data_IF_034411592421
#
_entry.id   IF_034411592421
#
_cell.length_a   1.000
_cell.length_b   1.000
_cell.length_c   1.000
_cell.angle_alpha   90.00
_cell.angle_beta   90.00
_cell.angle_gamma   90.00
#
_symmetry.space_group_name_H-M   'P 1'
#
loop_
_entity.id
_entity.type
_entity.pdbx_description
1 polymer ?
#
# COMPACT_ATOMS: atom_id res chain seq x y z
N UNK A 1 -9.23 -11.33 0.86
CA UNK A 1 -8.30 -11.05 0.58
C UNK A 1 -7.18 -11.77 1.39
N UNK A 2 -6.09 -12.00 1.53
CA UNK A 2 -5.09 -13.09 2.67
C UNK A 2 -3.76 -11.55 2.47
N UNK A 3 -2.98 -11.71 3.50
CA UNK A 3 -1.74 -10.96 3.73
C UNK A 3 -1.33 -11.88 2.59
N UNK A 4 -1.13 -13.14 2.35
CA UNK A 4 -0.08 -13.68 1.32
C UNK A 4 -0.55 -13.40 0.06
N UNK A 5 -2.02 -12.65 0.15
CA UNK A 5 -2.20 -12.21 -1.39
C UNK A 5 -2.25 -10.50 -1.62
N UNK A 6 -2.38 -10.28 -0.66
CA UNK A 6 -1.61 -8.84 -0.69
C UNK A 6 0.02 -8.83 -1.11
N UNK A 7 0.72 -9.73 -0.75
CA UNK A 7 1.95 -9.38 -0.75
C UNK A 7 2.24 -9.76 -2.11
N UNK A 8 1.36 -10.79 -2.30
CA UNK A 8 2.14 -11.25 -4.03
C UNK A 8 1.65 -10.32 -4.92
N UNK A 9 0.49 -9.67 -4.80
CA UNK A 9 0.06 -8.08 -5.83
C UNK A 9 1.01 -7.12 -5.45
N UNK A 10 1.61 -6.68 -4.27
CA UNK A 10 2.83 -5.95 -4.05
C UNK A 10 3.85 -6.15 -4.64
N UNK A 11 4.54 -7.53 -4.77
CA UNK A 11 5.82 -8.02 -5.47
C UNK A 11 5.51 -8.17 -7.04
N UNK A 12 4.16 -7.92 -7.58
CA UNK A 12 3.80 -7.92 -9.08
C UNK A 12 3.85 -6.57 -9.34
N UNK A 13 4.24 -5.79 -8.91
CA UNK A 13 4.62 -4.19 -9.44
C UNK A 13 6.13 -4.04 -9.91
N UNK A 14 6.78 -3.27 -10.95
CA UNK A 14 7.79 -3.43 -11.50
C UNK A 14 9.00 -3.19 -10.04
N UNK A 15 10.08 -4.28 -10.17
CA UNK A 15 11.09 -3.84 -9.55
C UNK A 15 10.87 -3.67 -7.36
N UNK A 16 9.77 -3.87 -8.10
CA UNK A 16 9.26 -4.45 -5.99
C UNK A 16 10.12 -5.39 -5.64
N UNK A 17 10.68 -4.88 -4.15
CA UNK A 17 11.22 -5.76 -3.54
C UNK A 17 10.38 -6.32 -2.11
N UNK A 18 11.00 -7.02 -1.23
CA UNK A 18 10.12 -7.33 0.04
C UNK A 18 11.39 -6.99 1.16
N UNK A 19 11.32 -6.56 1.93
CA UNK A 19 12.40 -5.82 3.20
C UNK A 19 11.61 -6.45 4.63
N UNK A 20 11.84 -6.09 5.73
CA UNK A 20 11.47 -6.21 6.68
C UNK A 20 11.73 -5.11 7.99
N UNK A 21 11.25 -4.71 8.81
CA UNK A 21 11.29 -3.92 10.07
C UNK A 21 10.53 -4.16 10.87
N UNK A 22 11.03 -4.37 12.56
CA UNK A 22 10.94 -4.97 13.64
C UNK A 22 9.88 -6.46 13.13
N UNK A 23 10.27 -6.78 12.58
CA UNK A 23 9.34 -8.74 11.88
C UNK A 23 8.31 -8.41 11.24
N UNK A 24 8.43 -7.38 10.74
CA UNK A 24 7.29 -7.17 9.97
C UNK A 24 7.39 -6.56 8.38
N UNK A 25 6.83 -7.71 7.53
CA UNK A 25 7.18 -7.44 6.05
C UNK A 25 6.76 -5.97 5.72
N UNK A 26 7.48 -5.61 4.76
CA UNK A 26 7.06 -4.09 4.11
C UNK A 26 7.58 -4.75 2.46
N UNK A 27 7.12 -3.73 1.60
CA UNK A 27 7.53 -3.26 0.48
C UNK A 27 8.01 -1.97 -0.26
N UNK A 28 8.95 -2.58 -1.06
CA UNK A 28 9.83 -1.40 -1.64
C UNK A 28 10.15 -1.16 -2.75
N UNK A 29 10.17 -0.21 -3.17
CA UNK A 29 10.56 -0.05 -4.75
C UNK A 29 12.14 1.05 -4.63
N UNK A 30 12.89 1.21 -5.42
CA UNK A 30 13.88 1.95 -5.20
C UNK A 30 14.47 2.50 -4.07
N UNK A 31 14.26 1.82 -2.80
CA UNK A 31 14.77 1.58 -1.69
C UNK A 31 13.88 2.18 -0.63
N UNK A 32 12.42 2.75 -1.29
CA UNK A 32 11.78 3.40 -0.73
C UNK A 32 10.08 2.52 -0.27
N UNK A 33 9.74 2.27 0.71
CA UNK A 33 8.54 1.46 1.40
C UNK A 33 7.52 2.10 1.01
N UNK A 34 6.46 1.40 -0.14
CA UNK A 34 5.23 2.05 -0.31
C UNK A 34 4.06 0.84 0.45
N UNK A 35 4.64 0.21 1.25
CA UNK A 35 3.55 -0.38 1.65
C UNK A 35 4.05 -1.33 2.28
N UNK A 36 3.07 -1.89 3.54
CA UNK A 36 3.38 -2.39 5.02
C UNK A 36 2.39 -3.83 4.83
N UNK A 37 3.05 -4.84 5.74
CA UNK A 37 2.13 -6.16 6.35
C UNK A 37 1.68 -5.54 7.86
N UNK A 38 2.28 -4.30 8.37
CA UNK A 38 2.68 -4.18 10.43
C UNK A 38 1.46 -4.36 10.43
N UNK A 39 -0.03 -3.79 10.34
CA UNK A 39 -1.18 -4.35 10.55
C UNK A 39 -2.33 -5.60 10.19
N UNK A 40 -0.95 -6.49 9.66
CA UNK A 40 -1.98 -8.13 9.05
C UNK A 40 -2.49 -8.53 9.89
N UNK A 41 -1.77 -8.81 11.42
CA UNK A 41 -2.64 -8.98 12.45
C UNK A 41 -4.19 -8.47 13.20
N UNK A 42 -3.97 -7.18 12.43
CA UNK A 42 -5.57 -6.44 13.13
C UNK A 42 -6.92 -6.77 11.99
N UNK A 43 -5.66 -6.98 10.56
CA UNK A 43 -6.73 -7.40 9.31
C UNK A 43 -6.54 -6.35 8.39
N UNK A 44 -5.46 -5.64 8.28
CA UNK A 44 -5.11 -4.21 7.58
C UNK A 44 -3.93 -4.42 6.67
N UNK A 45 -3.99 -3.75 5.26
CA UNK A 45 -2.78 -3.60 4.79
C UNK A 45 -2.43 -2.22 5.03
N UNK A 46 -1.19 -1.77 4.79
CA UNK A 46 -1.09 -0.54 4.66
C UNK A 46 -0.49 0.01 3.32
N UNK A 47 -0.63 1.06 2.86
CA UNK A 47 -0.12 1.75 1.95
C UNK A 47 0.43 3.14 1.89
N UNK A 48 1.62 3.88 2.00
CA UNK A 48 1.95 5.10 2.08
C UNK A 48 1.65 6.23 0.71
N UNK A 49 0.54 6.39 1.12
CA UNK A 49 0.23 7.40 0.04
C UNK A 49 0.50 9.24 0.48
N UNK A 50 0.00 10.25 -0.45
CA UNK A 50 -0.66 11.09 -0.03
C UNK A 50 -1.60 11.76 0.34
N UNK A 51 -1.70 12.73 1.67
CA UNK A 51 -2.74 12.95 2.38
C UNK A 51 -4.03 13.13 1.50
N UNK A 52 -3.67 13.62 0.17
CA UNK A 52 -4.99 13.91 -0.84
C UNK A 52 -4.88 12.63 -1.61
N UNK A 53 -4.61 11.81 -1.83
CA UNK A 53 -4.83 10.49 -2.08
C UNK A 53 -5.72 9.41 -1.24
N UNK A 54 -5.24 9.71 0.33
CA UNK A 54 -6.09 8.92 1.22
C UNK A 54 -7.12 9.60 1.58
N UNK A 55 -7.40 10.93 1.01
CA UNK A 55 -8.70 11.80 1.56
C UNK A 55 -10.05 10.65 0.01
N UNK A 56 -8.82 10.76 -1.02
CA UNK A 56 -9.58 10.29 -2.23
C UNK A 56 -10.41 8.82 -2.10
N UNK A 57 -9.61 7.74 -1.10
CA UNK A 57 -10.02 6.38 -1.38
C UNK A 57 -10.66 6.42 -0.33
N UNK A 58 -10.79 6.84 0.51
CA UNK A 58 -11.52 6.99 1.64
C UNK A 58 -13.09 7.72 1.70
N UNK A 59 -13.15 8.60 0.59
CA UNK A 59 -14.12 9.16 0.26
C UNK A 59 -14.98 8.11 -0.58
N UNK A 60 -14.48 7.40 -1.67
CA UNK A 60 -14.84 6.49 -2.95
C UNK A 60 -15.19 5.27 -2.27
N UNK A 61 -14.17 4.61 -1.26
CA UNK A 61 -14.32 3.09 -0.32
C UNK A 61 -14.50 3.54 0.93
N UNK A 62 -15.40 3.84 1.53
CA UNK A 62 -14.81 4.20 3.03
C UNK A 62 -15.26 2.97 4.12
N UNK A 63 -15.67 1.92 3.27
CA UNK A 63 -15.42 0.48 3.73
C UNK A 63 -14.72 -0.18 4.00
N UNK A 64 -13.33 0.28 2.58
CA UNK A 64 -12.00 -1.01 2.40
C UNK A 64 -11.27 0.02 3.03
N UNK A 65 -11.32 1.56 2.80
CA UNK A 65 -9.78 1.92 3.01
C UNK A 65 -10.39 3.18 4.57
N UNK A 66 -9.26 3.00 5.41
CA UNK A 66 -9.21 4.36 6.52
C UNK A 66 -8.03 4.59 6.72
N UNK A 67 -7.87 6.02 7.57
CA UNK A 67 -6.33 6.42 7.86
C UNK A 67 -6.15 5.47 9.12
N UNK A 68 -4.48 5.07 8.68
CA UNK A 68 -3.78 4.60 9.81
C UNK A 68 -4.22 6.11 10.96
N UNK A 69 -4.69 5.37 12.37
CA UNK A 69 -4.48 6.20 13.49
C UNK A 69 -3.27 6.66 14.09
N UNK A 70 -3.30 8.32 14.34
CA UNK A 70 -2.36 8.78 14.80
C UNK A 70 -1.55 9.29 13.39
N UNK A 71 -0.67 10.32 14.06
CA UNK A 71 0.73 11.08 12.93
C UNK A 71 0.75 10.64 11.70
N UNK A 72 1.19 8.80 11.69
CA UNK A 72 1.08 8.72 10.42
C UNK A 72 -0.03 8.41 9.41
N UNK A 73 -1.02 8.43 10.13
CA UNK A 73 -2.73 8.70 8.91
C UNK A 73 -2.81 9.96 8.39
N UNK A 74 -2.17 10.85 9.61
CA UNK A 74 -2.48 12.54 9.13
C UNK A 74 -1.42 12.68 7.93
N UNK A 75 -0.37 11.52 7.84
CA UNK A 75 0.59 11.95 6.75
C UNK A 75 0.49 11.27 5.37
N UNK A 76 -0.89 10.39 5.31
CA UNK A 76 -1.29 9.59 4.26
C UNK A 76 -1.31 7.63 4.20
N UNK A 77 -0.67 7.67 5.60
CA UNK A 77 -0.47 5.98 5.65
C UNK A 77 -2.29 5.41 5.77
N UNK A 78 -2.61 4.66 5.18
CA UNK A 78 -3.78 4.31 4.90
C UNK A 78 -4.12 2.97 5.42
N UNK A 79 -5.01 2.50 5.85
CA UNK A 79 -5.34 0.65 6.07
C UNK A 79 -6.34 0.70 4.78
N UNK A 80 -5.75 -0.62 4.45
CA UNK A 80 -7.15 -1.65 3.65
C UNK A 80 -7.51 -2.47 3.88
N UNK A 81 -8.89 -2.72 4.17
CA UNK A 81 -9.47 -4.06 4.89
C UNK A 81 -8.93 -5.35 3.82
N UNK A 82 -8.37 -6.40 4.23
CA UNK A 82 -8.12 -7.33 3.74
C UNK A 82 -9.33 -7.84 3.44
N UNK A 83 -10.53 -7.95 4.47
CA UNK A 83 -11.60 -8.58 4.73
C UNK A 83 -12.81 -8.58 3.39
N UNK A 84 -12.34 -6.88 2.67
CA UNK A 84 -13.17 -6.38 2.42
C UNK A 84 -12.59 -5.98 0.62
N UNK A 85 -11.39 -6.08 0.56
CA UNK A 85 -10.95 -5.51 -0.50
C UNK A 85 -10.64 -6.23 -1.46
N UNK A 86 -10.87 -5.97 -3.05
CA UNK A 86 -11.04 -6.80 -4.16
C UNK A 86 -9.69 -7.10 -4.52
N UNK A 87 -9.40 -7.88 -5.65
CA UNK A 87 -7.92 -7.53 -5.93
C UNK A 87 -7.72 -6.31 -7.35
N UNK A 88 -8.68 -6.21 -7.71
CA UNK A 88 -8.46 -5.38 -8.81
C UNK A 88 -8.47 -3.63 -8.17
N UNK A 89 -9.04 -3.47 -7.30
CA UNK A 89 -8.93 -2.31 -6.16
C UNK A 89 -7.31 -2.41 -5.57
N UNK A 90 -7.45 -3.66 -5.22
CA UNK A 90 -6.28 -3.42 -4.32
C UNK A 90 -4.90 -3.35 -5.33
N UNK A 91 -4.74 -3.76 -6.40
CA UNK A 91 -3.88 -3.49 -7.46
C UNK A 91 -4.00 -1.84 -7.87
N UNK A 92 -4.88 -1.63 -8.25
CA UNK A 92 -5.07 -0.05 -8.22
C UNK A 92 -4.29 0.88 -7.39
N UNK A 93 -4.71 0.29 -5.88
CA UNK A 93 -4.48 1.23 -4.42
C UNK A 93 -2.47 1.51 -4.32
N UNK A 94 -2.55 -0.31 -4.70
CA UNK A 94 -0.81 0.01 -4.22
C UNK A 94 -0.28 0.25 -5.96
N UNK A 95 -0.36 -0.01 -6.75
CA UNK A 95 0.09 0.92 -7.79
C UNK A 95 0.21 2.45 -7.68
N UNK A 96 -0.44 3.25 -6.82
CA UNK A 96 -0.88 4.68 -6.82
C UNK A 96 0.61 4.45 -5.21
N UNK A 97 0.91 3.66 -4.48
CA UNK A 97 1.58 4.04 -3.77
C UNK A 97 3.06 3.79 -4.15
N UNK A 98 3.37 2.98 -5.15
CA UNK A 98 4.48 2.25 -5.76
C UNK A 98 4.72 3.63 -6.76
N UNK A 99 3.91 3.88 -7.44
CA UNK A 99 4.28 5.22 -8.38
C UNK A 99 4.49 6.11 -7.44
N UNK A 100 4.40 6.84 -6.09
CA UNK A 100 4.73 7.83 -5.61
C UNK A 100 6.13 7.54 -5.51
N UNK A 101 6.55 6.35 -5.05
CA UNK A 101 7.81 6.10 -4.11
C UNK A 101 8.76 5.63 -5.26
N UNK A 102 8.57 5.17 -6.82
CA UNK A 102 9.24 4.71 -7.99
C UNK A 102 10.23 5.74 -8.19
N UNK A 103 11.11 5.59 -8.44
CA UNK A 103 11.91 6.52 -9.35
C UNK A 103 11.67 6.90 -10.47
N UNK A 104 11.35 7.76 -11.07
CA UNK A 104 10.51 8.41 -12.26
C UNK A 104 11.33 7.23 -14.10
N UNK A 105 12.98 7.00 -13.63
CA UNK A 105 13.24 6.06 -14.79
C UNK A 105 12.20 4.84 -14.54
N UNK A 106 11.61 3.98 -13.61
CA UNK A 106 10.82 2.79 -13.00
C UNK A 106 9.71 3.31 -13.91
N UNK A 107 9.07 4.36 -13.59
CA UNK A 107 7.77 4.63 -13.34
C UNK A 107 7.57 4.57 -15.49
N UNK A 108 8.23 4.95 -16.06
CA UNK A 108 8.37 5.19 -17.41
C UNK A 108 8.82 3.98 -18.13
N UNK A 109 9.50 3.16 -17.86
CA UNK A 109 9.39 1.58 -18.01
C UNK A 109 8.31 0.85 -17.45
N UNK A 110 8.12 1.12 -17.05
CA UNK A 110 6.29 0.37 -16.61
C UNK A 110 5.32 0.64 -17.44
N UNK A 111 5.06 1.72 -18.68
CA UNK A 111 3.99 2.46 -18.96
C UNK A 111 4.60 1.67 -20.47
#
# INVERSE_FOLDING_TARGET
>A
MTAAGFRRIALSLPEAIEGSHFGQADFRVGGKIFATLALASEGYGVLLLTPEQQAGMVEDEPKIFSPVPGGWGRNGSTRVSLAKVKPDILEGALRLAWERKAPKKVVRQAR
#
